data_IF_603080179408
#
_entry.id   IF_603080179408
#
_cell.length_a   1.000
_cell.length_b   1.000
_cell.length_c   1.000
_cell.angle_alpha   90.00
_cell.angle_beta   90.00
_cell.angle_gamma   90.00
#
_symmetry.space_group_name_H-M   'P 1'
#
loop_
_entity.id
_entity.type
_entity.pdbx_description
1 polymer ?
#
# COMPACT_ATOMS: atom_id res chain seq x y z
N UNK A 1 5.49 -23.65 -21.49
CA UNK A 1 5.00 -22.58 -20.28
C UNK A 1 6.38 -22.26 -19.41
N UNK A 2 7.19 -20.91 -19.92
CA UNK A 2 8.23 -20.67 -19.38
C UNK A 2 8.07 -19.67 -18.20
N UNK A 3 7.69 -20.15 -16.90
CA UNK A 3 7.62 -19.52 -15.85
C UNK A 3 8.83 -18.84 -16.24
N UNK A 4 9.26 -17.73 -15.99
CA UNK A 4 10.04 -17.28 -15.79
C UNK A 4 11.72 -17.14 -14.56
N UNK A 5 11.95 -18.42 -14.95
CA UNK A 5 13.10 -18.61 -13.77
C UNK A 5 14.39 -17.33 -13.41
N UNK A 6 14.23 -17.76 -11.85
CA UNK A 6 15.00 -16.30 -11.48
C UNK A 6 14.79 -14.90 -11.24
N UNK A 7 13.75 -15.10 -10.58
CA UNK A 7 13.59 -13.50 -9.25
C UNK A 7 12.56 -14.48 -8.18
N UNK A 8 13.31 -13.95 -6.74
CA UNK A 8 12.26 -14.66 -5.74
C UNK A 8 11.24 -13.89 -5.99
N UNK A 9 9.54 -14.18 -6.11
CA UNK A 9 8.89 -13.37 -6.65
C UNK A 9 7.98 -13.14 -5.53
N UNK A 10 8.42 -11.93 -4.92
CA UNK A 10 7.85 -10.76 -4.08
C UNK A 10 6.52 -10.94 -3.29
N UNK A 11 6.37 -10.85 -1.66
CA UNK A 11 5.69 -10.80 -0.87
C UNK A 11 4.40 -9.49 -1.06
N UNK A 12 4.30 -8.83 -2.60
CA UNK A 12 4.11 -7.70 -2.26
C UNK A 12 2.24 -8.19 -2.89
N UNK A 13 1.43 -8.22 -2.29
CA UNK A 13 0.15 -8.75 -3.24
C UNK A 13 -0.45 -6.35 -3.66
N UNK A 14 -1.48 -6.99 -4.78
CA UNK A 14 -2.44 -6.01 -4.71
C UNK A 14 -3.30 -5.93 -3.70
N UNK A 15 -3.67 -5.13 -2.67
CA UNK A 15 -4.61 -5.23 -2.09
C UNK A 15 -5.93 -4.45 -3.08
N UNK A 16 -6.99 -5.06 -2.89
CA UNK A 16 -8.29 -4.85 -3.15
C UNK A 16 -9.86 -4.35 -2.04
N UNK A 17 -9.77 -3.01 -2.12
CA UNK A 17 -10.91 -2.68 -1.06
C UNK A 17 -12.32 -2.54 -2.12
N UNK A 18 -13.45 -3.45 -1.70
CA UNK A 18 -14.79 -2.82 -2.05
C UNK A 18 -15.58 -2.82 -1.42
N UNK A 19 -16.61 -2.14 -2.01
CA UNK A 19 -17.55 -1.85 -0.90
C UNK A 19 -19.20 -1.95 -1.30
N UNK A 20 -20.37 -1.79 -0.46
CA UNK A 20 -21.81 -2.06 -0.79
C UNK A 20 -22.47 -1.21 -0.32
N UNK A 21 -23.11 -0.41 -0.53
CA UNK A 21 -24.81 0.33 -0.03
C UNK A 21 -25.78 0.06 -0.03
N UNK A 22 -26.64 -0.98 1.21
CA UNK A 22 -27.75 -1.16 0.75
C UNK A 22 -29.00 -0.33 0.59
N UNK A 23 -28.81 0.42 1.59
CA UNK A 23 -29.79 1.50 1.47
C UNK A 23 -29.92 2.54 0.20
N UNK A 24 -29.14 2.16 -0.66
CA UNK A 24 -28.52 3.25 -1.93
C UNK A 24 -29.23 1.79 -2.94
N UNK A 25 -29.31 0.80 -2.57
CA UNK A 25 -30.22 -0.43 -3.47
C UNK A 25 -29.31 -0.68 -4.25
N UNK A 26 -27.25 -0.76 -3.66
CA UNK A 26 -26.31 -2.03 -4.23
C UNK A 26 -26.42 -3.17 -3.51
N UNK A 27 -26.86 -4.32 -4.21
CA UNK A 27 -26.82 -6.07 -3.68
C UNK A 27 -25.42 -6.79 -4.04
N UNK A 28 -24.47 -5.85 -4.58
CA UNK A 28 -23.23 -6.75 -4.70
C UNK A 28 -22.54 -5.71 -4.75
N UNK A 29 -20.91 -6.35 -3.96
CA UNK A 29 -19.61 -5.66 -3.98
C UNK A 29 -19.30 -4.76 -5.02
N UNK A 30 -19.07 -3.48 -5.27
CA UNK A 30 -18.45 -2.88 -6.01
C UNK A 30 -17.62 -2.35 -5.58
N UNK A 31 -16.05 -1.99 -6.89
CA UNK A 31 -14.83 -1.52 -6.22
C UNK A 31 -14.75 0.10 -5.70
N UNK A 32 -14.18 0.15 -4.47
CA UNK A 32 -13.62 1.15 -3.61
C UNK A 32 -12.29 1.78 -4.09
N UNK A 33 -11.20 1.15 -3.72
CA UNK A 33 -10.26 1.31 -3.93
C UNK A 33 -9.05 0.23 -4.34
N UNK A 34 -7.52 0.38 -4.85
CA UNK A 34 -6.58 -0.76 -4.66
C UNK A 34 -5.44 0.17 -4.30
N UNK A 35 -4.45 -0.78 -3.84
CA UNK A 35 -3.30 -0.41 -3.60
C UNK A 35 -2.05 -2.02 -3.15
N UNK A 36 -0.95 -1.65 -3.01
CA UNK A 36 -0.32 -2.71 -2.27
C UNK A 36 -0.53 -2.86 -1.16
N UNK A 37 -0.20 -4.30 -0.86
CA UNK A 37 0.05 -4.26 0.44
C UNK A 37 1.36 -5.60 0.47
N UNK A 38 2.05 -5.58 1.41
CA UNK A 38 3.36 -6.65 2.14
C UNK A 38 2.35 -7.94 3.34
N UNK A 39 3.41 -8.89 2.75
CA UNK A 39 2.88 -9.96 3.91
C UNK A 39 3.98 -10.03 4.34
N UNK A 40 4.35 -10.22 5.64
CA UNK A 40 5.39 -9.95 6.38
C UNK A 40 5.50 -11.58 7.61
N UNK A 41 5.81 -11.64 8.07
CA UNK A 41 6.24 -12.83 9.00
C UNK A 41 5.49 -12.28 10.17
N UNK A 42 4.76 -12.52 11.33
CA UNK A 42 4.44 -11.75 12.68
C UNK A 42 5.40 -12.14 13.15
N UNK A 43 4.88 -11.64 14.55
CA UNK A 43 6.19 -11.60 15.78
C UNK A 43 5.77 -13.17 16.43
N UNK A 44 5.27 -13.54 15.90
CA UNK A 44 4.87 -15.19 16.30
C UNK A 44 4.85 -15.57 15.29
N UNK A 45 5.85 -16.36 14.80
CA UNK A 45 6.16 -17.64 13.53
C UNK A 45 5.22 -18.30 12.39
N UNK A 46 3.98 -18.06 13.28
CA UNK A 46 2.68 -18.77 12.96
C UNK A 46 2.00 -17.66 12.56
N UNK A 47 1.58 -16.40 12.46
CA UNK A 47 1.03 -15.87 12.43
C UNK A 47 1.67 -14.80 10.60
N UNK A 48 0.91 -14.70 9.86
CA UNK A 48 0.89 -13.50 8.80
C UNK A 48 0.28 -12.22 9.32
N UNK A 49 1.09 -11.19 9.34
CA UNK A 49 0.81 -9.44 8.97
C UNK A 49 0.24 -8.89 7.33
N UNK A 50 -0.22 -8.51 7.79
CA UNK A 50 -0.72 -7.94 6.19
C UNK A 50 -0.73 -6.31 6.69
N UNK A 51 0.17 -5.79 5.71
CA UNK A 51 0.37 -4.25 6.31
C UNK A 51 0.26 -3.90 4.93
N UNK A 52 -0.13 -2.27 4.98
CA UNK A 52 -0.07 -1.51 4.02
C UNK A 52 -0.63 -0.07 4.47
N UNK A 53 -0.86 0.81 3.97
CA UNK A 53 -1.29 2.25 4.06
C UNK A 53 -2.53 2.57 4.48
N UNK A 54 -2.98 3.23 5.50
CA UNK A 54 -4.40 3.15 5.88
C UNK A 54 -4.85 4.11 5.29
N UNK A 55 -4.39 4.81 4.28
CA UNK A 55 -5.57 5.29 3.30
C UNK A 55 -6.07 4.60 1.89
N UNK A 56 -5.03 3.46 1.63
CA UNK A 56 -5.55 2.36 0.99
C UNK A 56 -6.26 1.54 1.83
N UNK A 57 -6.21 0.99 2.73
CA UNK A 57 -7.00 0.32 3.24
C UNK A 57 -8.75 1.02 4.04
N UNK A 58 -8.83 1.74 4.33
CA UNK A 58 -9.61 2.84 5.15
C UNK A 58 -9.63 4.29 4.26
N UNK A 59 -9.74 4.32 3.14
CA UNK A 59 -10.23 5.50 2.15
C UNK A 59 -11.41 6.13 2.72
N UNK A 60 -12.17 5.97 3.46
CA UNK A 60 -13.34 7.05 4.07
C UNK A 60 -12.72 7.17 4.97
N UNK A 61 -11.92 7.42 5.87
CA UNK A 61 -11.26 8.30 7.00
C UNK A 61 -10.48 9.35 6.14
N UNK A 62 -10.23 9.20 5.07
CA UNK A 62 -9.31 10.24 4.21
C UNK A 62 -10.14 11.12 3.34
N UNK A 63 -11.34 11.50 3.73
CA UNK A 63 -12.69 12.22 2.64
C UNK A 63 -11.94 13.67 1.71
N UNK A 64 -10.85 14.49 2.70
CA UNK A 64 -9.93 14.75 1.61
C UNK A 64 -8.95 14.89 1.08
N UNK A 65 -8.94 13.98 1.27
CA UNK A 65 -7.95 13.23 0.22
C UNK A 65 -8.46 12.75 -1.05
N UNK A 66 -9.73 12.66 -1.41
CA UNK A 66 -10.21 12.30 -2.29
C UNK A 66 -12.02 12.97 -2.81
N UNK A 67 -11.89 14.31 -2.00
CA UNK A 67 -12.92 15.37 -2.22
C UNK A 67 -12.91 16.24 -3.29
N UNK A 68 -12.09 16.27 -4.15
CA UNK A 68 -12.24 16.31 -6.15
C UNK A 68 -12.60 15.36 -6.45
N UNK A 69 -12.49 14.26 -6.05
CA UNK A 69 -13.42 13.20 -7.24
C UNK A 69 -14.51 12.21 -6.65
N UNK A 70 -14.39 11.87 -5.32
CA UNK A 70 -15.50 11.32 -4.51
C UNK A 70 -15.76 11.47 -3.80
N UNK A 71 -16.84 12.82 -3.90
CA UNK A 71 -18.01 13.17 -3.03
C UNK A 71 -19.09 12.31 -2.07
N UNK A 72 -19.17 11.31 -2.93
CA UNK A 72 -20.20 9.81 -2.26
C UNK A 72 -19.28 9.37 -0.98
N UNK A 73 -17.94 9.35 -1.48
CA UNK A 73 -17.13 8.45 0.04
C UNK A 73 -17.67 8.79 0.61
N UNK A 74 -18.55 9.79 1.34
CA UNK A 74 -18.58 10.28 2.79
C UNK A 74 -20.19 9.17 3.73
N UNK A 75 -20.66 8.58 2.36
CA UNK A 75 -21.34 7.61 2.59
C UNK A 75 -20.87 5.84 2.54
N UNK A 76 -19.66 5.76 1.81
CA UNK A 76 -19.13 4.71 2.97
C UNK A 76 -18.64 4.50 4.28
N UNK A 77 -18.37 3.73 4.87
CA UNK A 77 -18.31 3.49 6.22
C UNK A 77 -17.49 2.12 6.28
N UNK A 78 -17.06 1.66 7.44
CA UNK A 78 -16.59 0.18 8.12
C UNK A 78 -17.61 -0.77 7.68
N UNK A 79 -18.83 -0.79 8.42
CA UNK A 79 -19.75 -1.89 7.87
C UNK A 79 -20.03 -2.34 6.13
N UNK A 80 -19.53 -1.16 5.47
CA UNK A 80 -20.11 -1.49 3.85
C UNK A 80 -18.40 -2.05 3.46
N UNK A 81 -17.27 -2.00 3.92
CA UNK A 81 -16.42 -2.61 3.27
C UNK A 81 -15.88 -4.16 3.58
N UNK A 82 -15.07 -4.60 2.23
CA UNK A 82 -14.89 -5.70 2.30
C UNK A 82 -13.40 -5.49 2.06
N UNK A 83 -12.16 -6.36 2.07
CA UNK A 83 -10.78 -6.27 1.98
C UNK A 83 -10.65 -7.74 1.11
N UNK A 84 -9.65 -7.87 0.10
CA UNK A 84 -8.45 -9.39 -0.48
C UNK A 84 -7.96 -8.95 -0.90
N UNK A 85 -6.89 -9.83 -0.92
CA UNK A 85 -5.07 -9.33 -1.46
C UNK A 85 -5.36 -10.35 -2.65
N UNK A 86 -4.82 -10.07 -3.56
CA UNK A 86 -4.43 -10.52 -4.87
C UNK A 86 -3.15 -10.42 -5.23
N UNK A 87 -2.58 -11.89 -5.58
CA UNK A 87 -1.53 -12.70 -6.39
C UNK A 87 -1.66 -12.70 -8.38
N UNK A 88 -1.25 -11.37 -8.86
CA UNK A 88 -0.96 -11.26 -10.22
C UNK A 88 -0.32 -11.65 -11.09
N UNK A 89 -1.07 -12.35 -12.27
CA UNK A 89 0.59 -12.92 -13.34
C UNK A 89 0.38 -11.69 -14.42
N UNK A 90 1.72 -11.06 -15.04
CA UNK A 90 1.46 -10.50 -16.07
C UNK A 90 1.87 -11.77 -17.33
N UNK A 91 0.71 -11.66 -18.09
CA UNK A 91 1.74 -12.11 -19.71
C UNK A 91 2.93 -11.37 -20.43
N UNK A 92 4.17 -11.71 -20.29
CA UNK A 92 5.31 -10.70 -20.88
C UNK A 92 5.74 -11.17 -22.30
N UNK A 93 4.45 -11.95 -22.76
CA UNK A 93 4.66 -12.36 -23.83
C UNK A 93 4.52 -11.42 -25.13
N UNK A 94 4.23 -10.24 -24.61
CA UNK A 94 3.50 -9.36 -25.66
C UNK A 94 3.66 -8.19 -25.08
N UNK A 95 4.49 -7.06 -26.05
CA UNK A 95 4.80 -5.46 -25.74
C UNK A 95 3.92 -4.75 -25.14
N UNK A 96 2.66 -5.19 -25.05
CA UNK A 96 1.10 -4.56 -24.82
C UNK A 96 0.82 -4.83 -23.21
N UNK A 97 1.31 -4.01 -22.35
CA UNK A 97 0.12 -4.20 -20.65
C UNK A 97 -0.84 -5.01 -20.83
N UNK A 98 -1.27 -6.05 -20.71
CA UNK A 98 -2.55 -6.66 -20.64
C UNK A 98 -3.01 -6.43 -19.02
N UNK A 99 -4.14 -6.80 -19.29
CA UNK A 99 -5.18 -7.34 -17.89
C UNK A 99 -4.17 -8.56 -17.27
N UNK A 100 -4.15 -8.13 -15.78
CA UNK A 100 -3.11 -9.47 -15.36
C UNK A 100 -4.28 -10.61 -14.81
N UNK A 101 -4.06 -11.99 -15.17
CA UNK A 101 -4.82 -12.87 -14.80
C UNK A 101 -4.64 -12.95 -12.89
N UNK A 102 -5.41 -13.51 -12.22
CA UNK A 102 -5.53 -13.42 -11.01
C UNK A 102 -4.99 -14.67 -10.29
N UNK A 103 -4.19 -14.87 -9.84
CA UNK A 103 -3.71 -16.27 -9.81
C UNK A 103 -3.86 -16.76 -8.76
N UNK A 104 -4.24 -16.27 -7.01
CA UNK A 104 -4.68 -16.18 -6.13
C UNK A 104 -5.67 -14.97 -5.89
N UNK A 105 -6.61 -14.97 -5.15
CA UNK A 105 -7.16 -14.27 -4.03
C UNK A 105 -7.73 -14.79 -2.89
N UNK A 106 -7.00 -13.83 -1.94
CA UNK A 106 -7.24 -14.12 -0.72
C UNK A 106 -8.05 -13.07 0.50
N UNK A 107 -9.31 -13.35 0.80
CA UNK A 107 -9.93 -12.77 1.79
C UNK A 107 -9.26 -12.71 2.83
N UNK A 108 -9.15 -11.30 2.94
CA UNK A 108 -8.84 -10.75 4.69
C UNK A 108 -10.06 -10.01 5.60
N UNK A 109 -9.60 -10.96 7.12
CA UNK A 109 -10.56 -10.72 8.13
C UNK A 109 -10.97 -9.12 8.30
N UNK A 110 -12.41 -9.20 8.84
CA UNK A 110 -12.98 -7.67 9.29
C UNK A 110 -12.62 -7.02 10.08
N UNK A 111 -11.17 -7.43 10.44
CA UNK A 111 -10.31 -6.49 11.52
C UNK A 111 -9.02 -5.65 11.25
N UNK A 112 -9.39 -4.41 10.96
CA UNK A 112 -8.15 -3.48 10.41
C UNK A 112 -7.64 -2.88 11.38
N UNK A 113 -6.51 -2.87 11.92
CA UNK A 113 -5.46 -1.86 13.13
C UNK A 113 -5.42 -1.23 12.15
N UNK A 114 -5.34 -0.08 12.78
CA UNK A 114 -4.55 1.21 12.58
C UNK A 114 -3.97 1.98 13.38
N UNK A 115 -2.86 2.52 12.67
CA UNK A 115 -1.42 3.43 13.82
C UNK A 115 -2.53 4.76 13.40
N UNK A 116 -2.35 5.47 15.28
CA UNK A 116 -2.79 6.66 15.28
C UNK A 116 -2.13 7.69 14.87
N UNK A 117 -0.50 7.91 14.62
CA UNK A 117 0.11 8.84 14.18
C UNK A 117 0.61 8.77 12.95
N UNK A 118 0.55 7.56 12.22
CA UNK A 118 1.19 7.04 10.63
C UNK A 118 0.54 6.15 10.05
N UNK A 119 -0.08 7.01 8.86
CA UNK A 119 -0.25 6.32 8.07
C UNK A 119 -0.25 4.21 7.36
N UNK A 120 -0.20 4.02 8.51
CA UNK A 120 -0.64 2.62 8.56
C UNK A 120 -1.53 1.49 9.02
N UNK A 121 -2.09 0.53 8.49
CA UNK A 121 -3.13 -0.50 8.41
C UNK A 121 -2.49 -1.66 8.49
N UNK A 122 -2.74 -2.61 9.79
CA UNK A 122 -2.56 -3.92 9.61
C UNK A 122 -4.26 -4.78 9.51
N UNK A 123 -3.67 -6.01 8.76
CA UNK A 123 -4.85 -6.86 8.41
C UNK A 123 -4.36 -8.14 8.58
N UNK A 124 -5.16 -9.29 8.99
CA UNK A 124 -4.81 -10.73 8.89
C UNK A 124 -5.50 -11.08 7.33
N UNK A 125 -5.60 -12.52 7.42
CA UNK A 125 -5.88 -13.42 6.74
C UNK A 125 -6.87 -14.01 7.18
N UNK A 126 -8.59 -14.00 6.18
CA UNK A 126 -9.63 -14.05 6.69
C UNK A 126 -9.77 -15.55 8.10
N UNK A 127 -9.24 -16.72 7.33
CA UNK A 127 -9.63 -17.75 7.88
C UNK A 127 -8.49 -18.90 8.05
N UNK A 128 -8.60 -20.13 7.97
CA UNK A 128 -7.56 -21.26 7.91
C UNK A 128 -7.18 -21.78 6.79
N UNK A 129 -8.46 -21.26 5.58
CA UNK A 129 -8.51 -21.88 4.42
C UNK A 129 -7.79 -20.80 4.19
N UNK A 130 -7.86 -19.46 3.86
CA UNK A 130 -7.03 -18.62 3.03
C UNK A 130 -5.47 -18.51 3.82
N UNK A 131 -5.11 -18.94 5.48
CA UNK A 131 -3.99 -19.69 5.14
C UNK A 131 -3.03 -20.55 4.27
N UNK A 132 -3.99 -21.70 4.25
CA UNK A 132 -3.60 -22.92 3.39
C UNK A 132 -3.45 -22.67 2.10
N UNK A 133 -4.59 -21.40 1.36
CA UNK A 133 -4.13 -21.17 0.31
C UNK A 133 -2.67 -20.16 -0.22
N UNK A 134 -2.64 -19.55 1.19
CA UNK A 134 -1.48 -18.90 1.35
C UNK A 134 0.00 -19.86 1.25
N UNK A 135 -0.17 -21.03 1.79
CA UNK A 135 1.17 -22.33 1.62
C UNK A 135 1.31 -22.75 0.79
N UNK A 136 0.00 -22.95 0.19
CA UNK A 136 -0.21 -23.75 -1.26
C UNK A 136 0.75 -22.77 -1.88
N UNK A 137 0.38 -21.43 -2.16
CA UNK A 137 0.68 -20.82 -3.51
C UNK A 137 2.77 -20.13 -2.78
N UNK A 138 2.92 -20.28 -1.48
CA UNK A 138 3.82 -20.33 -1.32
C UNK A 138 5.05 -21.47 -2.16
N UNK A 139 4.28 -22.25 -1.97
CA UNK A 139 5.25 -23.75 -2.92
C UNK A 139 5.08 -23.39 -4.93
N UNK A 140 3.54 -22.99 -4.85
CA UNK A 140 3.23 -23.19 -6.18
C UNK A 140 4.05 -22.35 -6.60
N UNK A 141 3.69 -21.34 -6.23
CA UNK A 141 3.91 -19.54 -7.01
C UNK A 141 5.49 -19.22 -6.58
N UNK A 142 6.03 -19.72 -5.44
CA UNK A 142 7.04 -19.54 -4.68
C UNK A 142 7.34 -18.48 -4.56
N UNK A 143 5.83 -17.87 -4.03
CA UNK A 143 5.99 -16.16 -3.34
C UNK A 143 6.65 -16.78 -1.63
N UNK A 144 6.86 -15.73 -0.86
CA UNK A 144 7.43 -16.29 0.36
C UNK A 144 6.80 -14.53 1.03
N UNK A 145 7.06 -14.67 2.19
CA UNK A 145 6.38 -13.74 3.42
C UNK A 145 8.22 -12.43 3.26
N UNK A 146 8.00 -11.35 3.42
CA UNK A 146 9.02 -9.85 3.43
C UNK A 146 9.84 -10.16 4.81
N UNK A 147 10.66 -10.06 5.36
CA UNK A 147 11.35 -10.06 6.19
C UNK A 147 11.57 -8.27 6.71
N UNK A 148 11.21 -7.86 7.54
CA UNK A 148 12.01 -5.99 8.15
C UNK A 148 13.28 -6.93 8.39
N UNK A 149 13.84 -5.74 7.82
CA UNK A 149 15.27 -4.85 7.95
C UNK A 149 15.23 -4.41 9.46
N UNK A 150 16.13 -5.07 10.23
CA UNK A 150 16.40 -4.14 12.13
C UNK A 150 17.22 -3.74 11.86
N UNK A 151 18.28 -3.12 10.36
CA UNK A 151 19.36 -2.32 10.66
C UNK A 151 18.56 -1.18 9.56
N UNK A 152 19.07 0.24 10.15
CA UNK A 152 18.75 1.28 9.88
C UNK A 152 19.22 1.86 8.30
N UNK A 153 18.60 2.22 7.23
CA UNK A 153 19.18 2.80 6.05
C UNK A 153 19.89 3.92 6.03
N UNK A 154 20.95 3.55 5.73
CA UNK A 154 22.47 5.00 5.48
C UNK A 154 21.96 5.81 4.62
N UNK A 155 22.15 7.01 4.23
CA UNK A 155 21.98 7.50 3.04
C UNK A 155 22.91 7.23 2.00
N UNK A 156 22.38 6.93 0.80
CA UNK A 156 22.81 6.26 -0.46
C UNK A 156 22.67 4.85 -0.98
N UNK A 157 22.02 4.10 0.54
CA UNK A 157 22.08 2.76 -0.06
C UNK A 157 21.09 2.64 -1.41
N UNK A 158 21.19 1.48 -1.80
CA UNK A 158 20.60 0.99 -2.93
C UNK A 158 18.78 0.66 -2.29
N UNK A 159 17.73 0.77 -3.09
CA UNK A 159 16.61 0.43 -2.90
C UNK A 159 15.49 0.20 -3.88
N UNK A 160 15.22 -0.97 -3.30
CA UNK A 160 13.75 -1.39 -4.43
C UNK A 160 12.23 -0.87 -4.43
N UNK A 161 11.81 -0.44 -4.55
CA UNK A 161 10.23 -0.30 -4.85
C UNK A 161 9.52 -1.54 -4.86
N UNK A 162 8.35 -2.26 -4.73
CA UNK A 162 7.79 -2.82 -4.70
C UNK A 162 6.33 -2.70 -4.95
N UNK A 163 5.30 -2.76 -5.51
CA UNK A 163 4.34 -2.79 -5.47
C UNK A 163 3.47 -2.60 -7.12
N UNK A 164 2.07 -2.07 -6.93
CA UNK A 164 1.12 -1.98 -8.31
C UNK A 164 0.89 -0.65 -8.45
N UNK A 165 1.08 -0.35 -9.75
CA UNK A 165 0.20 0.81 -10.57
C UNK A 165 -1.13 0.34 -11.21
N UNK A 166 -1.76 1.46 -10.78
CA UNK A 166 -3.27 1.58 -12.08
C UNK A 166 -2.98 2.24 -12.90
N UNK A 167 -3.83 0.90 -14.16
CA UNK A 167 -4.25 1.04 -15.55
C UNK A 167 -5.26 1.49 -15.40
N UNK A 168 -5.82 2.58 -15.95
CA UNK A 168 -7.31 3.42 -16.26
C UNK A 168 -7.04 2.54 -17.88
N UNK A 169 -8.35 1.69 -17.90
CA UNK A 169 -8.62 1.40 -19.01
C UNK A 169 -10.42 2.18 -19.55
N UNK A 170 -10.13 2.41 -20.94
CA UNK A 170 -11.38 3.35 -20.91
C UNK A 170 -12.63 2.47 -21.45
N UNK A 171 -12.37 1.26 -21.86
CA UNK A 171 -13.21 0.02 -22.01
C UNK A 171 -13.62 -0.55 -21.28
N UNK A 172 -12.88 -0.97 -20.35
CA UNK A 172 -13.01 -2.29 -19.15
C UNK A 172 -12.46 -1.43 -17.60
N UNK A 173 -13.09 -2.51 -16.58
CA UNK A 173 -12.77 -2.04 -15.20
C UNK A 173 -11.25 -1.60 -14.70
N UNK A 174 -11.10 -0.96 -14.62
CA UNK A 174 -9.07 -0.15 -14.29
C UNK A 174 -8.58 -1.63 -13.51
N UNK A 175 -7.54 -2.26 -14.12
CA UNK A 175 -6.64 -2.97 -12.90
C UNK A 175 -5.56 -2.59 -12.61
N UNK A 176 -5.13 -3.54 -12.05
CA UNK A 176 -3.12 -3.60 -11.20
C UNK A 176 -2.48 -4.19 -11.99
N UNK A 177 -1.27 -3.77 -12.00
CA UNK A 177 -0.16 -4.32 -12.58
C UNK A 177 1.15 -4.23 -11.64
N UNK A 178 1.67 -5.59 -11.23
CA UNK A 178 2.70 -5.41 -10.88
C UNK A 178 4.27 -4.63 -11.11
N UNK A 179 4.40 -3.48 -10.23
CA UNK A 179 5.49 -2.03 -10.51
C UNK A 179 6.86 -2.56 -9.95
N UNK A 180 7.91 -2.10 -10.52
CA UNK A 180 9.26 -2.01 -9.48
C UNK A 180 9.91 -0.96 -10.03
N UNK A 181 10.17 -0.15 -9.16
CA UNK A 181 11.20 0.93 -9.28
C UNK A 181 12.37 0.94 -8.85
N UNK A 182 13.54 1.24 -9.34
CA UNK A 182 14.78 1.32 -8.33
C UNK A 182 15.01 2.52 -7.89
N UNK A 183 15.90 2.46 -6.72
CA UNK A 183 16.01 3.99 -6.47
C UNK A 183 17.07 3.82 -5.28
N UNK A 184 16.93 5.26 -4.47
CA UNK A 184 18.02 5.94 -3.63
C UNK A 184 17.78 6.11 -2.28
N UNK A 185 17.83 5.46 -0.86
CA UNK A 185 17.86 6.24 0.22
C UNK A 185 18.35 7.65 0.62
N UNK A 186 17.57 8.33 0.87
CA UNK A 186 18.09 10.07 0.80
C UNK A 186 18.65 10.38 2.28
N UNK A 187 17.50 9.72 3.20
CA UNK A 187 17.68 10.46 4.59
C UNK A 187 16.39 10.20 5.65
N UNK A 188 16.16 10.84 7.07
CA UNK A 188 15.13 11.05 7.58
C UNK A 188 15.09 12.22 7.94
N UNK A 189 13.78 12.64 8.25
CA UNK A 189 14.14 13.69 8.96
C UNK A 189 13.66 13.87 10.57
N UNK A 190 13.95 14.73 11.35
CA UNK A 190 13.59 14.67 13.05
C UNK A 190 12.80 14.18 13.52
N UNK A 191 11.92 14.35 12.37
CA UNK A 191 10.42 13.43 12.91
C UNK A 191 10.20 11.81 12.81
N UNK A 192 11.55 11.81 12.19
CA UNK A 192 11.35 10.31 11.76
C UNK A 192 10.87 9.74 10.38
N UNK A 193 10.31 10.57 9.71
CA UNK A 193 9.89 10.41 8.32
C UNK A 193 10.85 10.18 7.41
N UNK A 194 10.78 9.13 6.60
CA UNK A 194 12.32 8.60 6.02
C UNK A 194 11.47 8.61 4.77
N UNK A 195 12.67 9.01 3.76
CA UNK A 195 12.86 10.02 2.20
C UNK A 195 13.53 8.75 1.26
N UNK A 196 12.67 8.59 0.25
CA UNK A 196 14.08 8.02 -0.93
C UNK A 196 13.83 8.84 -2.29
N UNK A 197 14.55 8.23 -3.25
CA UNK A 197 14.64 8.94 -4.60
C UNK A 197 14.30 7.81 -5.65
N UNK A 198 13.44 7.86 -6.38
CA UNK A 198 12.87 6.85 -7.36
C UNK A 198 13.97 7.16 -8.23
N UNK A 199 14.13 6.04 -9.47
CA UNK A 199 14.43 6.46 -10.94
C UNK A 199 13.30 6.75 -11.35
N UNK A 200 12.59 6.42 -11.34
CA UNK A 200 11.09 7.08 -12.33
C UNK A 200 9.76 7.45 -10.90
N UNK A 201 9.03 8.31 -11.06
CA UNK A 201 7.73 8.68 -10.25
C UNK A 201 7.43 7.22 -10.16
N UNK A 202 6.66 7.31 -8.97
CA UNK A 202 5.91 6.36 -8.77
C UNK A 202 4.51 6.65 -9.16
N UNK A 203 4.10 5.69 -9.59
CA UNK A 203 2.67 5.89 -10.34
C UNK A 203 1.71 5.79 -8.95
N UNK A 204 0.58 5.89 -8.89
CA UNK A 204 -0.68 5.41 -8.49
C UNK A 204 -0.97 4.02 -7.65
N UNK A 205 -1.74 3.49 -6.87
CA UNK A 205 -1.61 1.83 -6.05
C UNK A 205 -0.14 1.53 -5.67
N UNK A 206 0.72 2.23 -6.17
CA UNK A 206 1.83 2.19 -5.34
C UNK A 206 2.03 2.30 -3.53
N UNK A 207 1.46 2.70 -3.27
CA UNK A 207 1.01 3.11 -2.27
C UNK A 207 0.71 2.13 -1.36
N UNK A 208 1.26 1.30 0.33
CA UNK A 208 0.99 0.46 0.38
C UNK A 208 2.34 -0.71 0.19
N UNK A 209 3.05 -0.05 -0.89
CA UNK A 209 4.00 -1.02 -1.51
C UNK A 209 4.74 -1.04 -0.68
N UNK A 210 6.16 -2.20 -0.86
CA UNK A 210 7.51 -2.53 0.26
C UNK A 210 8.68 -1.65 -0.50
N UNK A 211 9.44 -1.06 0.39
CA UNK A 211 10.65 -0.48 -0.08
C UNK A 211 11.87 -1.72 0.73
N UNK A 212 12.87 -2.26 -0.37
CA UNK A 212 13.42 -3.29 -0.06
C UNK A 212 15.03 -2.77 -0.58
N UNK A 213 15.49 -3.26 0.57
CA UNK A 213 17.09 -3.14 0.15
C UNK A 213 18.04 -3.60 -0.80
N UNK A 214 18.45 -3.48 -1.89
CA UNK A 214 18.67 -4.22 -2.96
C UNK A 214 19.40 -5.44 -2.67
N UNK A 215 20.51 -4.91 -2.03
CA UNK A 215 21.58 -6.34 -1.34
C UNK A 215 21.42 -7.09 -0.94
N UNK A 216 20.45 -6.88 0.14
CA UNK A 216 20.22 -7.57 1.12
C UNK A 216 18.27 -8.63 0.95
N UNK A 217 17.69 -8.15 0.09
CA UNK A 217 16.41 -8.52 -0.10
C UNK A 217 15.59 -8.41 1.44
N UNK A 218 15.56 -7.71 2.33
CA UNK A 218 14.86 -7.46 3.20
C UNK A 218 14.32 -5.96 3.19
N UNK A 219 13.19 -6.05 4.08
CA UNK A 219 12.14 -4.84 3.72
C UNK A 219 12.52 -3.51 4.82
N UNK A 220 12.82 -2.53 4.27
CA UNK A 220 13.55 -1.54 5.34
C UNK A 220 12.21 -0.47 5.23
N UNK A 221 11.19 -0.72 4.84
CA UNK A 221 9.60 0.21 4.81
C UNK A 221 8.52 0.11 4.32
N UNK A 222 7.86 0.66 4.25
CA UNK A 222 6.73 0.84 3.09
C UNK A 222 6.31 1.96 2.40
N UNK A 223 6.46 1.94 1.27
CA UNK A 223 5.99 3.29 0.47
C UNK A 223 4.19 3.77 0.75
N UNK A 224 4.70 4.76 1.72
CA UNK A 224 3.26 5.59 1.97
C UNK A 224 2.63 6.64 0.71
N UNK A 225 4.01 7.49 0.03
CA UNK A 225 2.98 8.05 -1.37
C UNK A 225 4.40 8.99 -1.83
N UNK A 226 4.27 10.38 -2.51
CA UNK A 226 5.13 11.01 -3.46
C UNK A 226 4.93 11.84 -2.31
N UNK A 227 6.01 13.04 -2.73
CA UNK A 227 6.38 14.07 -2.12
C UNK A 227 5.23 14.98 -3.28
N UNK A 228 4.28 15.87 -3.23
CA UNK A 228 4.02 16.12 -4.59
C UNK A 228 5.18 16.96 -5.56
N UNK A 229 5.09 17.53 -6.46
CA UNK A 229 5.26 18.11 -7.49
C UNK A 229 5.37 19.55 -6.86
N UNK A 230 5.84 20.16 -6.85
CA UNK A 230 5.50 21.90 -6.42
C UNK A 230 4.20 22.67 -7.91
N UNK A 231 3.47 22.81 -7.85
CA UNK A 231 3.09 23.41 -9.19
C UNK A 231 2.86 25.27 -8.75
N UNK A 232 3.43 25.75 -9.77
CA UNK A 232 3.30 27.44 -9.72
C UNK A 232 2.16 27.99 -9.04
N UNK A 233 1.09 27.33 -8.62
CA UNK A 233 0.00 28.11 -8.22
C UNK A 233 -0.29 27.90 -6.84
N UNK A 234 0.37 26.89 -6.51
CA UNK A 234 0.42 26.52 -5.05
C UNK A 234 1.42 26.71 -4.17
N UNK A 235 2.33 27.22 -5.24
CA UNK A 235 4.00 27.24 -4.39
C UNK A 235 4.83 28.84 -4.27
N UNK A 236 3.96 29.47 -3.98
CA UNK A 236 3.98 30.80 -3.61
C UNK A 236 4.98 30.70 -2.37
N UNK A 237 6.50 31.47 -2.27
CA UNK A 237 7.04 31.44 -1.36
C UNK A 237 6.57 32.39 -0.41
N UNK A 238 6.15 31.64 1.14
CA UNK A 238 5.53 32.28 2.11
C UNK A 238 6.18 33.70 2.64
N UNK A 239 6.07 34.62 3.32
CA UNK A 239 6.92 36.22 3.55
C UNK A 239 7.98 35.73 4.21
N UNK A 240 8.87 36.51 4.13
CA UNK A 240 10.26 36.68 4.95
C UNK A 240 10.14 36.73 6.55
N UNK A 241 9.13 37.00 7.13
CA UNK A 241 8.75 37.13 8.56
C UNK A 241 7.99 36.00 9.11
N UNK A 242 7.41 35.05 8.59
CA UNK A 242 7.05 33.80 8.51
C UNK A 242 8.55 32.61 8.63
N UNK A 243 9.64 32.74 9.67
CA UNK A 243 10.78 31.28 9.42
C UNK A 243 10.22 29.93 9.33
N UNK A 244 9.17 29.93 10.11
CA UNK A 244 8.66 28.34 9.91
C UNK A 244 8.16 28.12 8.86
N UNK A 245 6.89 28.61 8.14
CA UNK A 245 6.38 28.62 7.37
C UNK A 245 7.60 28.48 5.82
N UNK A 246 8.36 29.30 6.02
CA UNK A 246 9.57 29.41 4.86
C UNK A 246 10.47 28.33 5.11
N UNK A 247 11.11 27.62 6.27
CA UNK A 247 11.84 26.12 6.45
C UNK A 247 10.71 25.37 5.81
N UNK A 248 9.45 25.51 5.81
CA UNK A 248 8.64 24.08 5.48
C UNK A 248 8.52 23.91 4.07
N UNK A 249 8.51 25.44 3.28
CA UNK A 249 8.33 25.82 2.24
C UNK A 249 9.55 25.29 0.98
N UNK A 250 10.76 25.80 2.19
CA UNK A 250 12.40 25.07 1.58
C UNK A 250 12.40 23.38 1.56
N UNK A 251 11.76 22.95 2.61
CA UNK A 251 11.61 21.81 2.81
C UNK A 251 10.62 20.91 1.38
N UNK A 252 9.64 21.11 1.63
CA UNK A 252 9.22 20.28 0.18
C UNK A 252 9.56 20.44 -0.96
N UNK A 253 9.77 21.62 -1.15
CA UNK A 253 10.91 21.87 -2.33
C UNK A 253 11.76 20.78 -2.57
N UNK A 254 13.00 20.87 -1.68
CA UNK A 254 13.58 20.07 -1.58
C UNK A 254 13.59 18.72 -1.57
N UNK A 255 12.10 18.17 -0.89
CA UNK A 255 12.04 16.91 -1.32
C UNK A 255 10.68 16.77 -2.28
N UNK A 256 10.57 17.03 -2.88
CA UNK A 256 8.97 17.23 -4.54
C UNK A 256 9.84 15.92 -5.07
N UNK A 257 9.10 15.13 -5.19
CA UNK A 257 9.31 13.70 -6.03
C UNK A 257 9.62 12.94 -5.53
N UNK A 258 10.50 13.02 -4.24
CA UNK A 258 11.04 11.81 -3.65
C UNK A 258 9.73 11.24 -2.54
N UNK A 259 9.90 10.07 -2.75
CA UNK A 259 9.35 8.66 -1.85
C UNK A 259 9.45 9.49 -0.48
N UNK A 260 8.37 9.14 0.05
CA UNK A 260 8.16 9.12 1.85
C UNK A 260 7.81 7.88 1.93
N UNK A 261 8.41 6.96 3.00
CA UNK A 261 8.28 5.65 3.55
C UNK A 261 8.44 6.22 5.08
N UNK A 262 7.38 4.73 5.59
CA UNK A 262 7.31 4.32 6.63
C UNK A 262 8.49 3.50 6.95
N UNK A 263 9.52 3.76 8.07
CA UNK A 263 10.39 3.12 8.43
C UNK A 263 9.91 1.12 8.86
N UNK A 264 10.68 0.14 8.54
CA UNK A 264 10.39 -0.78 8.99
C UNK A 264 10.57 -1.06 10.74
N UNK A 265 11.25 -0.32 11.39
CA UNK A 265 10.73 -0.19 12.69
C UNK A 265 9.67 0.27 12.99
N UNK A 266 8.96 1.38 12.49
CA UNK A 266 7.62 1.74 12.90
C UNK A 266 6.53 0.89 12.71
N UNK A 267 6.94 0.14 11.76
CA UNK A 267 5.98 -1.01 10.76
C UNK A 267 6.07 -2.05 11.55
N UNK A 268 7.31 -2.46 12.37
CA UNK A 268 7.54 -3.44 13.58
C UNK A 268 6.79 -3.51 14.78
N UNK A 269 7.35 -2.30 15.27
CA UNK A 269 6.40 -1.74 16.59
C UNK A 269 4.58 -1.69 16.54
N UNK A 270 3.89 -1.57 15.05
CA UNK A 270 2.79 -1.76 14.56
C UNK A 270 2.36 -2.84 14.88
N UNK A 271 3.08 -3.62 14.05
CA UNK A 271 2.74 -5.07 14.67
C UNK A 271 2.84 -5.72 15.52
N UNK A 272 4.31 -5.34 16.43
CA UNK A 272 4.32 -5.82 17.99
C UNK A 272 3.19 -5.55 18.50
N UNK A 273 2.49 -3.83 18.82
CA UNK A 273 1.23 -3.01 19.42
C UNK A 273 0.58 -2.61 18.46
N UNK A 274 0.08 -3.47 17.87
CA UNK A 274 -1.21 -2.42 17.04
C UNK A 274 -2.39 -1.76 17.63
N UNK A 275 -2.14 -0.52 17.16
CA UNK A 275 -3.01 0.24 17.53
C UNK A 275 -4.61 0.27 17.52
N UNK A 276 -5.78 1.05 16.88
CA UNK A 276 -7.07 1.38 16.61
C UNK A 276 -7.65 0.06 16.16
N UNK A 277 -8.46 -0.29 16.80
CA UNK A 277 -9.40 -1.67 15.71
C UNK A 277 -10.66 -1.08 15.29
N UNK A 278 -10.60 -1.31 14.06
CA UNK A 278 -11.82 -0.64 13.27
C UNK A 278 -12.20 -2.20 12.88
N UNK A 279 -13.78 -2.35 12.36
CA UNK A 279 -14.49 -3.80 12.07
C UNK A 279 -15.33 -3.84 10.92
N UNK A 280 -15.10 -4.26 9.94
CA UNK A 280 -15.34 -3.98 8.64
C UNK A 280 -16.12 -4.70 7.84
N UNK A 281 -17.48 -4.51 7.47
CA UNK A 281 -18.41 -5.56 7.06
C UNK A 281 -19.19 -6.03 8.15
N UNK A 282 -19.80 -5.37 9.19
CA UNK A 282 -20.38 -6.34 10.15
C UNK A 282 -21.50 -5.99 9.32
N UNK A 283 -22.39 -7.39 9.52
CA UNK A 283 -24.14 -7.16 8.77
C UNK A 283 -24.42 -5.80 9.64
N UNK A 284 -24.82 -5.03 8.67
CA UNK A 284 -25.86 -4.05 9.46
C UNK A 284 -27.36 -5.03 8.84
N UNK A 285 -27.79 -4.79 10.50
CA UNK A 285 -29.19 -5.54 10.75
C UNK A 285 -30.30 -4.72 9.73
N UNK A 286 -30.90 -5.97 9.53
CA UNK A 286 -31.74 -5.64 8.38
C UNK A 286 -33.01 -4.29 8.69
N UNK A 287 -32.74 -3.71 9.34
CA UNK A 287 -33.83 -3.12 10.17
C UNK A 287 -33.31 -1.28 10.68
N UNK A 288 -31.94 -0.77 10.40
CA UNK A 288 -31.90 0.36 10.38
C UNK A 288 -32.01 1.32 8.82
#
# INVERSE_FOLDING_TARGET
MVVAKHCSRRAVLSLTTRFYLPHEGMTTLDYLSSGSALVLHGSSSSSLAVVTCQHVACPWLFPRYFSTTWDWLQFVNENHVRHSLQLLALDTRNSSVTKPEVLLELPLASQVHTHHSRDLALLTLADSAATKSWHQAEHEFNVQALSLDTAPCEQGDDVVFFGHRRVENEVDESYQVPMTVAGQFVGRSSSGQAFARSQELLEEGMCGGAVVRAKMHKCVGIVEGIVPMSNEEDDKEPSTHDRKEREAWQMRRALAGHVALIPSRDVKEFIDEPGNLLLTGMEVPPYM
#
